data_IF_782231632849
#
_entry.id   IF_782231632849
#
_cell.length_a   1.000
_cell.length_b   1.000
_cell.length_c   1.000
_cell.angle_alpha   90.00
_cell.angle_beta   90.00
_cell.angle_gamma   90.00
#
_symmetry.space_group_name_H-M   'P 1'
#
loop_
_entity.id
_entity.type
_entity.pdbx_description
1 polymer ?
#
# COMPACT_ATOMS: atom_id res chain seq x y z
N UNK A 1 11.11 15.73 -6.98
CA UNK A 1 10.48 15.41 -8.67
C UNK A 1 9.95 14.09 -7.91
N UNK A 2 8.28 13.91 -7.84
CA UNK A 2 7.39 13.16 -7.90
C UNK A 2 7.76 11.92 -9.04
N UNK A 3 7.65 10.57 -8.29
CA UNK A 3 7.35 9.61 -9.10
C UNK A 3 6.27 8.50 -9.06
N UNK A 4 5.86 8.30 -10.33
CA UNK A 4 4.09 8.18 -10.45
C UNK A 4 4.04 6.33 -10.77
N UNK A 5 3.90 5.55 -9.73
CA UNK A 5 4.05 4.35 -9.64
C UNK A 5 2.63 3.69 -10.00
N UNK A 6 2.58 2.03 -10.06
CA UNK A 6 1.50 0.99 -10.46
C UNK A 6 1.44 0.38 -9.35
N UNK A 7 -0.34 0.56 -8.73
CA UNK A 7 -0.39 -0.29 -7.77
C UNK A 7 -0.75 -1.81 -8.16
N UNK A 8 -0.32 -2.92 -7.62
CA UNK A 8 -0.46 -4.25 -7.64
C UNK A 8 -1.75 -4.47 -6.79
N UNK A 9 -2.89 -4.77 -7.03
CA UNK A 9 -3.95 -5.43 -6.19
C UNK A 9 -3.76 -6.69 -6.17
N UNK A 10 -3.30 -7.56 -5.45
CA UNK A 10 -3.63 -9.21 -5.39
C UNK A 10 -5.21 -9.53 -4.78
N UNK A 11 -5.82 -8.69 -4.60
CA UNK A 11 -7.41 -9.29 -4.07
C UNK A 11 -8.06 -9.25 -5.36
N UNK A 12 -7.75 -8.42 -6.33
CA UNK A 12 -8.63 -8.51 -7.63
C UNK A 12 -8.31 -9.29 -8.54
N UNK A 13 -6.83 -9.87 -8.54
CA UNK A 13 -6.59 -10.41 -9.65
C UNK A 13 -5.41 -11.40 -9.43
N UNK A 14 -5.74 -12.12 -10.51
CA UNK A 14 -4.84 -13.37 -10.66
C UNK A 14 -3.13 -12.96 -10.86
N UNK A 15 -2.57 -13.87 -9.75
CA UNK A 15 -1.07 -12.87 -9.68
C UNK A 15 -0.22 -13.41 -11.34
N UNK A 16 -0.40 -14.24 -12.43
CA UNK A 16 -0.57 -13.57 -13.06
C UNK A 16 -0.59 -13.27 -14.53
N UNK A 17 -2.06 -12.47 -14.32
CA UNK A 17 -2.40 -11.03 -14.96
C UNK A 17 -1.31 -9.93 -14.55
N UNK A 18 -1.53 -9.76 -13.12
CA UNK A 18 -0.94 -8.95 -12.42
C UNK A 18 1.08 -9.19 -12.75
N UNK A 19 1.85 -9.95 -12.76
CA UNK A 19 2.79 -9.76 -13.57
C UNK A 19 3.16 -9.16 -14.57
N UNK A 20 1.98 -9.97 -15.84
CA UNK A 20 2.08 -8.99 -16.92
C UNK A 20 1.83 -7.37 -17.08
N UNK A 21 0.56 -6.90 -16.33
CA UNK A 21 0.46 -5.86 -16.09
C UNK A 21 1.45 -4.87 -15.56
N UNK A 22 2.45 -5.54 -15.04
CA UNK A 22 3.36 -5.01 -14.08
C UNK A 22 4.73 -4.58 -14.94
N UNK A 23 4.75 -5.50 -15.84
CA UNK A 23 5.92 -5.30 -17.05
C UNK A 23 5.09 -4.71 -18.23
N UNK A 24 4.12 -4.56 -18.29
CA UNK A 24 3.33 -3.11 -19.08
C UNK A 24 3.15 -1.98 -18.58
N UNK A 25 3.34 -1.65 -17.20
CA UNK A 25 3.45 -0.48 -16.42
C UNK A 25 5.04 0.06 -16.52
N UNK A 26 5.57 -0.83 -16.35
CA UNK A 26 7.47 -0.56 -16.68
C UNK A 26 7.46 0.07 -18.10
N UNK A 27 6.81 -0.67 -19.00
CA UNK A 27 7.03 -0.51 -20.75
C UNK A 27 6.22 1.05 -20.96
N UNK A 28 5.12 1.20 -20.06
CA UNK A 28 4.31 2.65 -20.37
C UNK A 28 5.13 3.74 -19.07
N UNK A 29 6.03 3.50 -19.20
CA UNK A 29 6.59 4.71 -18.62
C UNK A 29 6.15 5.23 -16.85
N UNK A 30 5.71 3.89 -16.04
CA UNK A 30 5.89 3.75 -14.10
C UNK A 30 7.10 4.20 -14.26
N UNK A 31 7.54 4.46 -12.89
CA UNK A 31 8.47 4.80 -12.37
C UNK A 31 9.14 3.84 -11.01
N UNK A 32 7.78 3.36 -11.05
CA UNK A 32 8.12 2.55 -9.56
C UNK A 32 6.50 1.50 -9.36
N UNK A 33 6.24 0.64 -8.43
CA UNK A 33 5.33 -0.32 -7.91
C UNK A 33 5.26 -0.66 -6.84
N UNK A 34 4.18 -0.57 -6.18
CA UNK A 34 3.95 -1.00 -4.73
C UNK A 34 2.41 -2.47 -4.94
N UNK A 35 3.11 -3.16 -4.43
CA UNK A 35 1.73 -4.74 -3.59
C UNK A 35 0.96 -4.13 -2.37
N UNK A 36 -0.38 -4.78 -3.05
CA UNK A 36 -0.87 -5.08 -1.42
C UNK A 36 -0.24 -6.57 -0.95
N UNK A 37 -0.64 -6.69 0.38
CA UNK A 37 -0.46 -8.01 0.64
C UNK A 37 -1.39 -8.35 1.73
N UNK A 38 -2.00 -9.23 1.10
CA UNK A 38 -3.82 -9.40 1.41
C UNK A 38 -3.82 -10.86 2.04
N UNK A 39 -4.57 -11.64 3.05
CA UNK A 39 -4.94 -13.29 2.78
C UNK A 39 -6.53 -13.04 2.38
N UNK A 40 -6.93 -12.45 2.58
CA UNK A 40 -8.37 -12.52 1.61
C UNK A 40 -8.56 -10.96 0.77
N UNK A 41 -9.55 -11.24 -0.04
CA UNK A 41 -9.98 -9.68 -0.89
C UNK A 41 -10.68 -9.51 0.24
N UNK A 42 -11.28 -7.98 -0.19
CA UNK A 42 -12.15 -7.00 0.43
C UNK A 42 -13.59 -7.52 0.30
N UNK A 43 -13.96 -8.14 -0.81
CA UNK A 43 -15.29 -8.52 -1.04
C UNK A 43 -14.93 -9.76 -1.80
N UNK A 44 -16.11 -10.96 -2.03
CA UNK A 44 -15.94 -12.39 -3.06
C UNK A 44 -15.94 -11.83 -3.78
N UNK A 45 -16.82 -10.49 -4.80
CA UNK A 45 -16.44 -10.39 -6.11
C UNK A 45 -15.27 -10.18 -6.43
N UNK A 46 -14.37 -9.64 -5.98
CA UNK A 46 -12.69 -9.16 -5.90
C UNK A 46 -12.31 -10.77 -6.42
N UNK A 47 -12.28 -11.98 -5.36
CA UNK A 47 -12.18 -12.68 -6.18
C UNK A 47 -10.96 -13.73 -5.82
N UNK A 48 -10.14 -12.96 -5.40
CA UNK A 48 -8.27 -13.38 -5.48
C UNK A 48 -7.78 -13.20 -4.25
N UNK A 49 -6.97 -13.51 -4.07
CA UNK A 49 -5.64 -12.81 -3.02
C UNK A 49 -4.50 -13.41 -3.08
N UNK A 50 -3.44 -13.37 -3.95
CA UNK A 50 -2.55 -14.25 -4.25
C UNK A 50 -1.38 -13.65 -3.02
N UNK A 51 -0.30 -14.90 -3.13
CA UNK A 51 0.47 -14.31 -1.92
C UNK A 51 1.65 -13.77 -2.31
N UNK A 52 1.54 -11.97 -2.12
CA UNK A 52 2.31 -11.24 -2.49
C UNK A 52 3.94 -11.36 -2.48
N UNK A 53 4.44 -11.70 -1.24
CA UNK A 53 5.81 -12.39 -1.33
C UNK A 53 6.45 -12.87 -2.08
N UNK A 54 5.82 -13.74 -2.73
CA UNK A 54 6.00 -14.91 -3.41
C UNK A 54 6.05 -14.21 -5.17
N UNK A 55 4.98 -13.78 -5.37
CA UNK A 55 4.92 -13.03 -6.27
C UNK A 55 5.86 -11.73 -6.68
N UNK A 56 6.33 -11.27 -5.55
CA UNK A 56 6.86 -9.92 -5.45
C UNK A 56 8.71 -10.31 -6.01
N UNK A 57 9.12 -11.28 -5.65
CA UNK A 57 10.00 -11.84 -6.54
C UNK A 57 10.00 -12.09 -7.93
N UNK A 58 9.35 -12.63 -8.01
CA UNK A 58 9.28 -12.88 -9.73
C UNK A 58 8.54 -11.70 -10.35
N UNK A 59 7.91 -10.52 -9.75
CA UNK A 59 8.37 -9.35 -10.33
C UNK A 59 8.88 -8.49 -10.37
N UNK A 60 10.13 -8.60 -9.34
CA UNK A 60 11.63 -8.05 -8.73
C UNK A 60 12.23 -8.48 -10.15
N UNK A 61 12.33 -9.47 -10.52
CA UNK A 61 13.20 -10.63 -11.53
C UNK A 61 12.91 -9.80 -12.95
N UNK A 62 11.31 -9.80 -13.20
CA UNK A 62 10.77 -9.50 -14.13
C UNK A 62 10.84 -8.07 -14.71
N UNK A 63 11.19 -7.25 -13.97
CA UNK A 63 11.20 -5.54 -14.13
C UNK A 63 12.62 -5.34 -13.85
N UNK A 64 12.53 -4.15 -13.69
CA UNK A 64 13.41 -3.34 -13.28
C UNK A 64 12.87 -2.07 -12.23
N UNK A 65 11.41 -1.82 -11.97
CA UNK A 65 11.21 -1.27 -11.07
C UNK A 65 11.56 -0.98 -9.64
N UNK A 66 11.28 -0.01 -9.05
CA UNK A 66 12.19 -0.89 -7.27
C UNK A 66 10.00 -0.59 -6.92
N UNK A 67 10.68 -0.93 -5.58
CA UNK A 67 8.51 -1.98 -5.62
C UNK A 67 8.85 -1.60 -3.39
N UNK A 68 7.19 -1.08 -3.36
CA UNK A 68 7.42 -1.16 -1.77
C UNK A 68 6.20 -2.53 -2.11
N UNK A 69 5.80 -2.64 -0.84
CA UNK A 69 4.78 -3.61 -0.22
C UNK A 69 4.55 -3.27 1.26
N UNK A 70 2.79 -3.76 1.40
CA UNK A 70 2.12 -2.36 2.89
C UNK A 70 2.27 -4.24 3.35
N UNK A 71 2.66 -4.75 4.23
CA UNK A 71 2.39 -5.85 5.31
C UNK A 71 2.51 -5.46 6.68
N UNK A 72 1.42 -6.23 7.31
CA UNK A 72 1.27 -5.66 9.27
C UNK A 72 2.04 -7.25 10.20
N UNK A 73 3.20 -6.78 10.61
CA UNK A 73 3.73 -8.10 11.58
C UNK A 73 3.16 -8.16 12.84
N UNK A 74 3.41 -9.34 12.96
CA UNK A 74 3.12 -9.74 14.83
C UNK A 74 1.90 -10.47 15.02
N UNK A 75 1.32 -10.82 14.03
CA UNK A 75 -0.13 -11.88 13.83
C UNK A 75 0.29 -12.85 12.86
N UNK A 76 -0.15 -12.67 11.21
CA UNK A 76 -0.04 -13.84 10.24
C UNK A 76 1.13 -13.46 10.10
N UNK A 77 2.19 -12.59 10.08
CA UNK A 77 4.01 -12.68 10.12
C UNK A 77 4.63 -12.70 11.38
N UNK A 78 5.65 -13.89 12.12
CA UNK A 78 6.45 -13.45 12.61
C UNK A 78 6.99 -11.93 11.93
N UNK A 79 8.22 -10.84 13.08
CA UNK A 79 8.87 -10.41 12.71
C UNK A 79 10.68 -10.52 11.97
N UNK A 80 10.17 -11.85 12.46
CA UNK A 80 11.57 -12.36 12.15
C UNK A 80 11.76 -13.08 10.44
N UNK A 81 10.55 -13.43 10.14
CA UNK A 81 10.30 -14.19 8.53
C UNK A 81 10.01 -12.68 7.93
N UNK A 82 9.67 -11.77 8.04
CA UNK A 82 9.02 -11.10 7.80
C UNK A 82 10.30 -10.05 7.24
N UNK A 83 11.15 -10.04 7.95
CA UNK A 83 12.50 -9.22 7.84
C UNK A 83 13.31 -10.33 7.25
N UNK A 84 13.66 -11.48 7.24
CA UNK A 84 14.08 -12.53 6.41
C UNK A 84 13.76 -12.66 5.01
N UNK A 85 12.42 -12.39 4.56
CA UNK A 85 11.73 -12.06 3.19
C UNK A 85 12.18 -10.59 2.54
N UNK A 86 12.25 -10.02 3.26
CA UNK A 86 12.83 -8.42 2.95
C UNK A 86 14.10 -8.14 2.18
N UNK A 87 14.92 -9.14 3.94
CA UNK A 87 16.30 -9.08 3.57
C UNK A 87 16.99 -10.18 2.10
N UNK A 88 16.39 -11.09 2.04
CA UNK A 88 16.34 -11.77 0.96
C UNK A 88 16.32 -10.62 -0.66
N UNK A 89 15.22 -10.59 -0.84
CA UNK A 89 14.61 -9.76 -1.71
C UNK A 89 16.09 -8.13 -1.89
N UNK A 90 16.01 -7.33 -1.24
CA UNK A 90 16.83 -6.47 -0.99
C UNK A 90 18.16 -6.73 -1.07
N UNK A 91 18.51 -8.05 -0.83
CA UNK A 91 20.35 -8.47 -1.32
C UNK A 91 19.68 -9.09 -2.86
N UNK A 92 19.23 -9.56 -3.38
CA UNK A 92 18.94 -9.99 -4.73
C UNK A 92 18.57 -8.95 -5.68
N UNK A 93 17.85 -7.59 -4.89
CA UNK A 93 17.78 -6.62 -6.21
C UNK A 93 18.15 -5.28 -4.97
N UNK A 94 19.24 -4.84 -4.99
CA UNK A 94 19.64 -3.87 -3.94
C UNK A 94 18.67 -2.64 -4.82
N UNK A 95 18.58 -2.02 -3.39
CA UNK A 95 17.77 -0.33 -3.37
C UNK A 95 16.57 -0.25 -4.13
N UNK A 96 16.29 -1.74 -4.33
CA UNK A 96 14.99 -1.56 -5.39
C UNK A 96 13.39 -1.94 -4.33
N UNK A 97 13.55 -2.08 -2.79
CA UNK A 97 12.32 -2.47 -1.78
C UNK A 97 12.58 -1.65 -1.09
N UNK A 98 11.04 -1.12 -0.73
CA UNK A 98 11.25 -0.48 0.62
C UNK A 98 9.61 -1.10 1.00
N UNK A 99 9.45 -1.77 2.58
CA UNK A 99 8.66 -2.32 3.53
C UNK A 99 7.43 -1.27 4.10
N UNK A 100 6.31 -1.13 3.65
CA UNK A 100 5.51 -0.67 4.80
C UNK A 100 4.74 -1.08 5.93
N UNK A 101 5.07 -0.43 6.88
CA UNK A 101 4.29 -1.10 7.89
C UNK A 101 2.95 -0.81 8.86
N UNK A 102 2.35 -1.85 8.85
CA UNK A 102 0.71 -1.26 9.13
C UNK A 102 0.11 -1.86 10.66
N UNK A 103 -0.75 -1.56 11.22
CA UNK A 103 -1.29 -2.30 12.50
C UNK A 103 -1.33 -3.24 12.18
N UNK A 104 -2.20 -3.44 10.60
CA UNK A 104 -3.36 -4.28 10.62
C UNK A 104 -4.61 -4.03 10.63
N UNK A 105 -5.09 -5.01 9.64
CA UNK A 105 -6.93 -5.22 9.87
C UNK A 105 -7.13 -6.62 9.96
N UNK A 106 -8.46 -6.86 10.71
CA UNK A 106 -9.00 -8.07 11.63
C UNK A 106 -8.97 -9.01 10.34
N UNK A 107 -9.48 -8.27 9.13
CA UNK A 107 -9.62 -9.90 7.78
C UNK A 107 -8.93 -10.50 7.47
N UNK A 108 -7.30 -9.61 7.53
CA UNK A 108 -6.08 -10.34 7.58
C UNK A 108 -5.69 -11.13 8.57
N UNK A 109 -5.72 -10.46 10.14
CA UNK A 109 -5.39 -11.23 11.30
C UNK A 109 -6.17 -12.74 11.79
N UNK A 110 -7.76 -12.19 11.72
CA UNK A 110 -8.73 -13.71 11.93
C UNK A 110 -7.93 -14.73 11.89
N UNK A 111 -7.37 -15.29 10.47
CA UNK A 111 -6.66 -16.85 10.02
C UNK A 111 -6.10 -16.96 11.19
N UNK A 112 -5.10 -16.53 12.19
CA UNK A 112 -4.61 -17.05 13.38
C UNK A 112 -5.19 -17.31 14.37
N UNK A 113 -6.51 -17.35 14.33
CA UNK A 113 -7.33 -17.63 15.00
C UNK A 113 -7.41 -16.74 16.67
N UNK A 114 -6.17 -15.83 16.47
CA UNK A 114 -5.89 -14.46 17.97
C UNK A 114 -7.18 -13.85 17.62
N UNK A 115 -7.06 -13.57 19.19
CA UNK A 115 -8.62 -12.12 19.28
C UNK A 115 -8.03 -11.01 18.51
N UNK A 116 -8.75 -10.00 18.23
CA UNK A 116 -8.47 -8.62 17.42
C UNK A 116 -8.83 -7.78 18.66
N UNK A 117 -7.21 -7.13 19.16
CA UNK A 117 -6.83 -5.96 19.84
C UNK A 117 -8.19 -4.82 19.54
N UNK A 118 -7.51 -4.05 20.75
CA UNK A 118 -7.88 -2.23 20.32
C UNK A 118 -6.48 -2.01 19.52
N UNK A 119 -6.95 -0.49 19.02
CA UNK A 119 -5.52 0.09 18.39
C UNK A 119 -4.49 0.15 18.72
N UNK A 120 -4.06 0.90 20.06
CA UNK A 120 -3.41 1.02 21.02
C UNK A 120 -2.54 -0.22 20.79
N UNK A 121 -3.35 -1.47 21.38
CA UNK A 121 -2.05 -2.81 21.28
C UNK A 121 -2.38 -3.13 20.36
N UNK A 122 -2.70 -2.73 18.94
CA UNK A 122 -1.81 -2.94 17.61
C UNK A 122 -0.69 -2.07 17.02
N UNK A 123 -0.84 -0.98 17.69
CA UNK A 123 0.18 -0.26 17.62
C UNK A 123 1.57 -0.36 18.13
N UNK A 124 1.53 -1.19 19.82
CA UNK A 124 2.68 -1.08 20.73
C UNK A 124 2.80 -2.25 19.96
N UNK A 125 2.26 -3.40 19.04
CA UNK A 125 2.67 -4.82 18.60
C UNK A 125 3.53 -4.70 17.63
N UNK A 126 2.76 -3.08 17.10
CA UNK A 126 3.98 -2.91 15.41
C UNK A 126 5.10 -2.31 16.08
N UNK A 127 5.22 -1.56 16.76
CA UNK A 127 6.29 -0.89 17.59
C UNK A 127 7.76 -1.58 17.72
N UNK A 128 7.07 -2.49 18.55
CA UNK A 128 8.05 -3.88 18.76
C UNK A 128 8.48 -4.46 17.49
N UNK A 129 7.18 -5.52 16.86
CA UNK A 129 8.21 -6.17 15.23
C UNK A 129 8.56 -4.21 14.59
N UNK A 130 8.65 -3.45 14.59
CA UNK A 130 9.52 -2.52 13.74
C UNK A 130 11.19 -2.28 14.15
N UNK A 131 10.76 -2.61 15.59
CA UNK A 131 12.11 -2.25 16.28
C UNK A 131 12.98 -3.67 16.38
N UNK A 132 12.40 -5.07 16.04
CA UNK A 132 12.68 -6.07 15.66
C UNK A 132 13.59 -6.19 14.09
N UNK A 133 12.65 -5.71 13.36
CA UNK A 133 13.23 -6.04 12.13
C UNK A 133 14.09 -4.91 12.01
N UNK A 134 14.56 -3.88 12.31
CA UNK A 134 15.20 -2.68 12.35
C UNK A 134 16.71 -3.64 13.28
N UNK A 135 16.49 -4.15 13.92
CA UNK A 135 17.88 -4.44 14.73
C UNK A 135 18.15 -5.88 13.70
N UNK A 136 17.27 -6.87 13.37
CA UNK A 136 17.76 -8.27 12.29
C UNK A 136 18.54 -7.52 11.22
N UNK A 137 18.17 -6.28 10.62
CA UNK A 137 18.78 -5.48 9.48
C UNK A 137 20.23 -5.00 9.97
N UNK A 138 20.33 -4.75 11.41
CA UNK A 138 21.79 -3.65 11.56
C UNK A 138 22.54 -5.61 11.59
N UNK A 139 22.13 -6.50 11.51
CA UNK A 139 22.86 -7.93 12.19
C UNK A 139 23.10 -7.88 13.36
N UNK A 140 22.04 -8.11 14.15
CA UNK A 140 22.24 -8.04 15.63
C UNK A 140 21.04 -9.24 15.49
N UNK A 141 21.56 -10.12 16.51
CA UNK A 141 21.37 -11.47 17.83
C UNK A 141 20.12 -11.14 18.76
N UNK A 142 18.35 -11.21 18.35
CA UNK A 142 17.88 -10.64 18.64
C UNK A 142 16.99 -11.58 19.70
N UNK A 143 16.54 -11.45 20.89
CA UNK A 143 16.11 -12.26 21.45
C UNK A 143 15.07 -10.87 22.42
N UNK A 144 13.65 -11.05 22.04
CA UNK A 144 12.75 -10.24 22.53
C UNK A 144 11.58 -10.42 23.32
N UNK A 145 11.23 -10.15 24.63
CA UNK A 145 9.76 -11.00 25.26
C UNK A 145 8.89 -10.08 25.46
N UNK A 146 7.72 -10.13 24.71
CA UNK A 146 7.07 -8.92 24.81
C UNK A 146 5.60 -9.31 24.31
N UNK A 147 5.22 -8.40 23.27
CA UNK A 147 4.03 -8.84 22.28
C UNK A 147 3.99 -9.66 21.45
N UNK A 148 5.51 -9.88 21.02
CA UNK A 148 6.01 -10.83 19.97
C UNK A 148 7.05 -11.69 20.78
N UNK A 149 7.43 -12.90 20.63
CA UNK A 149 8.73 -13.01 21.46
C UNK A 149 9.34 -14.20 20.08
N UNK A 150 10.61 -13.23 20.05
CA UNK A 150 11.89 -13.83 19.53
C UNK A 150 13.09 -14.30 19.87
N UNK A 151 13.61 -15.71 20.00
CA UNK A 151 14.54 -16.21 20.54
C UNK A 151 15.83 -16.28 19.70
N UNK A 152 16.78 -15.75 20.01
CA UNK A 152 18.32 -15.63 19.11
C UNK A 152 18.02 -16.00 18.13
N UNK A 153 17.30 -14.79 17.12
CA UNK A 153 17.35 -14.79 15.79
C UNK A 153 18.43 -13.86 15.15
N UNK A 154 19.18 -14.52 14.00
CA UNK A 154 19.87 -13.80 13.95
C UNK A 154 19.81 -13.78 11.79
N UNK A 155 20.08 -12.79 11.19
CA UNK A 155 20.00 -12.76 9.58
C UNK A 155 21.23 -13.15 9.27
N UNK A 156 21.69 -14.07 8.59
CA UNK A 156 22.45 -14.81 8.03
C UNK A 156 23.19 -13.84 6.36
N UNK A 157 21.99 -13.91 5.61
CA UNK A 157 21.64 -13.23 4.29
C UNK A 157 21.25 -12.07 4.46
N UNK A 158 22.10 -10.78 4.08
CA UNK A 158 21.73 -9.44 4.75
C UNK A 158 21.74 -8.72 3.32
N UNK A 159 21.18 -7.41 3.56
CA UNK A 159 21.34 -6.57 2.29
C UNK A 159 22.48 -5.63 2.55
N UNK A 160 23.47 -5.25 1.72
CA UNK A 160 24.58 -3.99 1.90
C UNK A 160 23.15 -2.92 2.17
N UNK A 161 22.32 -2.46 1.73
CA UNK A 161 21.76 -1.36 1.78
C UNK A 161 20.33 -1.85 2.43
N UNK A 162 19.82 -2.17 4.45
CA UNK A 162 18.51 -2.47 4.29
C UNK A 162 17.55 -1.53 4.11
N UNK A 163 16.05 -1.92 3.75
CA UNK A 163 14.75 -1.37 2.75
C UNK A 163 14.42 -0.50 3.73
N UNK A 164 13.63 0.45 3.57
CA UNK A 164 13.25 1.68 4.00
C UNK A 164 12.10 1.35 4.77
N UNK A 165 12.00 1.32 6.21
CA UNK A 165 10.76 0.98 6.80
C UNK A 165 9.34 2.20 6.56
N UNK A 166 8.73 1.91 6.01
CA UNK A 166 7.69 2.97 5.87
C UNK A 166 6.41 2.81 6.90
N UNK A 167 5.83 4.15 7.18
CA UNK A 167 4.61 3.56 8.35
C UNK A 167 3.90 4.12 7.44
N UNK A 168 2.91 3.15 7.82
CA UNK A 168 1.03 3.52 7.08
C UNK A 168 0.34 3.86 7.99
N UNK A 169 -0.53 5.17 7.56
CA UNK A 169 -1.23 5.97 8.51
C UNK A 169 -1.76 6.36 7.58
N UNK A 170 -3.61 6.58 8.34
CA UNK A 170 -5.03 7.13 7.52
C UNK A 170 -5.18 8.25 7.90
N UNK A 171 -4.83 8.64 9.86
CA UNK A 171 -4.98 9.37 10.77
C UNK A 171 -3.79 10.22 11.31
N UNK A 172 -4.36 11.13 11.54
CA UNK A 172 -2.93 12.04 11.94
C UNK A 172 -2.37 12.05 13.63
N UNK A 173 -3.49 11.15 14.23
CA UNK A 173 -2.52 10.81 15.70
C UNK A 173 -1.78 9.92 15.30
N UNK A 174 -1.93 8.80 14.40
CA UNK A 174 -1.32 7.72 13.71
C UNK A 174 0.27 8.40 13.06
N UNK A 175 0.08 9.18 12.28
CA UNK A 175 1.24 9.66 11.18
C UNK A 175 1.98 10.39 12.35
N UNK A 176 1.32 11.18 13.23
CA UNK A 176 2.17 12.21 13.95
C UNK A 176 3.45 11.00 15.15
N UNK A 177 2.83 10.27 15.42
CA UNK A 177 3.31 8.73 16.26
C UNK A 177 4.28 7.93 15.35
N UNK A 178 3.99 7.94 13.66
CA UNK A 178 5.11 7.18 13.20
C UNK A 178 6.31 8.12 12.79
N UNK A 179 6.27 9.76 13.09
CA UNK A 179 6.99 10.29 12.44
C UNK A 179 8.51 10.45 13.72
N UNK A 180 8.20 9.26 14.83
CA UNK A 180 8.90 9.55 15.62
C UNK A 180 10.32 8.13 15.11
N UNK A 181 9.70 7.18 14.71
CA UNK A 181 9.98 5.78 14.47
C UNK A 181 10.08 5.17 12.81
N UNK A 182 9.36 5.44 11.98
CA UNK A 182 9.04 5.21 10.75
C UNK A 182 10.74 6.18 10.08
N UNK A 183 10.98 5.71 8.72
CA UNK A 183 12.12 6.39 7.85
C UNK A 183 10.92 7.05 7.01
N UNK A 184 10.02 6.52 6.41
CA UNK A 184 9.03 7.38 5.24
C UNK A 184 7.54 7.10 6.21
N UNK A 185 6.25 8.06 5.32
CA UNK A 185 5.14 7.75 5.81
C UNK A 185 4.55 7.13 4.11
N UNK A 186 3.63 6.33 4.66
CA UNK A 186 2.43 6.10 3.55
C UNK A 186 0.89 6.51 3.88
N UNK A 187 0.22 6.95 2.99
CA UNK A 187 -1.04 7.45 3.32
C UNK A 187 -2.24 6.70 2.13
N UNK A 188 -3.10 7.02 2.00
CA UNK A 188 -4.21 6.46 1.15
C UNK A 188 -4.81 7.70 0.31
N UNK A 189 -5.75 7.96 -0.78
CA UNK A 189 -6.71 9.49 -0.84
C UNK A 189 -7.63 9.19 -0.21
N UNK A 190 -7.45 10.55 0.16
CA UNK A 190 -8.32 11.29 0.81
C UNK A 190 -8.59 12.70 0.53
N UNK A 191 -9.41 13.83 1.10
CA UNK A 191 -9.56 15.11 0.85
C UNK A 191 -8.08 16.06 0.76
N UNK A 192 -7.57 17.06 0.19
CA UNK A 192 -6.62 18.14 0.21
C UNK A 192 -6.49 18.24 1.34
N UNK A 193 -7.47 18.59 2.30
CA UNK A 193 -7.36 19.07 3.49
C UNK A 193 -7.32 18.20 4.38
N UNK A 194 -7.25 16.64 4.21
CA UNK A 194 -6.86 15.71 5.20
C UNK A 194 -5.78 15.27 4.73
N UNK A 195 -5.24 15.18 3.70
CA UNK A 195 -3.80 14.53 3.15
C UNK A 195 -2.90 16.08 3.71
N UNK A 196 -2.99 17.27 3.82
CA UNK A 196 -1.92 18.08 4.75
C UNK A 196 -2.12 18.13 6.38
N UNK A 197 -3.10 17.68 6.61
CA UNK A 197 -3.15 17.18 8.56
C UNK A 197 -2.21 16.26 8.40
N UNK A 198 -2.57 15.22 7.71
CA UNK A 198 -1.81 13.84 8.19
C UNK A 198 -0.40 13.95 7.75
N UNK A 199 -0.02 14.93 6.84
CA UNK A 199 1.50 14.87 6.18
C UNK A 199 2.01 16.34 6.98
N UNK A 200 1.77 17.07 7.80
CA UNK A 200 1.90 17.54 8.70
C UNK A 200 2.17 17.27 10.09
N UNK A 201 0.94 16.24 10.65
CA UNK A 201 1.44 15.25 11.75
C UNK A 201 2.40 14.55 11.73
N UNK A 202 3.03 13.89 10.80
CA UNK A 202 4.18 13.28 10.46
C UNK A 202 4.72 13.82 10.65
N UNK A 203 5.18 15.04 9.88
CA UNK A 203 6.45 16.07 10.00
C UNK A 203 6.69 16.30 11.74
N UNK A 204 5.62 16.82 11.64
CA UNK A 204 5.46 17.22 13.47
C UNK A 204 6.08 16.03 14.61
N UNK A 205 5.58 15.18 14.14
CA UNK A 205 6.11 13.70 15.30
C UNK A 205 7.67 13.15 14.61
N UNK A 206 8.44 14.21 14.11
CA UNK A 206 9.91 14.16 13.75
C UNK A 206 10.42 13.05 12.09
N UNK A 207 9.04 13.57 11.65
CA UNK A 207 9.59 12.97 9.69
C UNK A 207 9.32 14.00 9.04
N UNK A 208 10.07 15.12 9.72
CA UNK A 208 10.33 16.43 8.63
C UNK A 208 11.87 15.59 7.86
N UNK A 209 11.77 15.82 6.26
CA UNK A 209 12.66 15.66 5.53
C UNK A 209 12.38 14.46 4.94
N UNK A 210 12.01 13.65 5.58
CA UNK A 210 11.38 11.93 5.56
C UNK A 210 10.64 11.98 4.33
N UNK A 211 10.76 10.66 3.45
CA UNK A 211 9.63 10.58 2.11
C UNK A 211 8.26 10.57 2.50
N UNK A 212 7.90 11.29 1.66
CA UNK A 212 5.72 10.65 1.79
C UNK A 212 5.49 10.33 0.63
N UNK A 213 4.93 9.01 0.72
CA UNK A 213 3.95 8.08 -0.37
C UNK A 213 2.64 8.24 -0.23
N UNK A 214 1.63 8.00 -1.58
CA UNK A 214 0.80 8.34 -1.68
C UNK A 214 0.13 6.96 -2.39
N UNK A 215 -1.05 6.27 -1.66
CA UNK A 215 -1.40 5.18 -2.52
C UNK A 215 -3.09 6.18 -3.26
N UNK A 216 -2.83 6.39 -4.33
CA UNK A 216 -4.13 7.08 -5.12
C UNK A 216 -5.55 6.21 -5.89
N UNK A 217 -6.07 5.86 -4.88
CA UNK A 217 -7.36 4.91 -5.77
C UNK A 217 -8.23 6.23 -6.45
N UNK A 218 -8.11 5.76 -7.54
CA UNK A 218 -8.82 6.40 -8.80
C UNK A 218 -9.55 4.98 -10.23
N UNK A 219 -10.59 5.11 -10.50
CA UNK A 219 -11.18 4.56 -11.96
C UNK A 219 -11.16 5.33 -12.57
N UNK A 220 -11.07 4.99 -14.01
CA UNK A 220 -11.09 5.32 -15.55
C UNK A 220 -10.80 4.34 -16.57
N UNK A 221 -12.38 4.82 -17.34
CA UNK A 221 -13.11 3.32 -17.78
C UNK A 221 -13.03 5.03 -19.79
N UNK A 222 -13.34 4.06 -20.72
CA UNK A 222 -13.64 5.17 -21.63
C UNK A 222 -15.04 5.81 -21.59
N UNK A 223 -15.46 5.73 -20.84
CA UNK A 223 -17.15 6.51 -20.60
C UNK A 223 -17.13 6.87 -18.91
N UNK A 224 -17.50 7.98 -18.75
CA UNK A 224 -17.91 8.43 -17.77
C UNK A 224 -18.57 7.52 -17.00
N UNK A 225 -19.55 6.82 -17.08
CA UNK A 225 -20.83 5.95 -16.74
C UNK A 225 -20.05 4.80 -16.17
N UNK A 226 -19.20 4.22 -16.94
CA UNK A 226 -18.48 2.69 -17.04
C UNK A 226 -17.25 3.14 -15.87
N UNK A 227 -16.59 4.37 -15.84
CA UNK A 227 -15.58 4.41 -14.90
C UNK A 227 -16.47 4.60 -13.66
N UNK A 228 -17.48 4.90 -13.62
CA UNK A 228 -18.51 5.10 -11.81
C UNK A 228 -18.92 3.74 -11.75
N UNK A 229 -19.42 2.97 -12.46
CA UNK A 229 -20.16 1.71 -12.32
C UNK A 229 -18.89 0.57 -11.76
N UNK A 230 -17.63 0.90 -12.38
CA UNK A 230 -16.54 0.02 -12.03
C UNK A 230 -16.46 0.42 -10.85
N UNK A 231 -16.12 1.64 -10.21
CA UNK A 231 -15.82 2.06 -9.18
C UNK A 231 -16.62 1.20 -8.09
N UNK A 232 -18.21 1.74 -7.90
CA UNK A 232 -18.62 1.48 -7.35
C UNK A 232 -18.81 -0.34 -7.06
N UNK A 233 -19.10 -0.64 -8.46
CA UNK A 233 -18.87 -2.42 -8.35
C UNK A 233 -17.74 -3.23 -7.67
N UNK A 234 -16.35 -2.55 -7.38
CA UNK A 234 -15.34 -3.14 -7.10
C UNK A 234 -14.48 -2.17 -5.80
N UNK A 235 -14.99 -0.82 -5.26
CA UNK A 235 -14.92 -0.37 -4.15
C UNK A 235 -15.65 0.17 -3.36
N UNK A 236 -17.04 -0.49 -2.99
CA UNK A 236 -17.66 -0.64 -2.44
C UNK A 236 -17.63 -0.33 -1.16
N UNK A 237 -17.29 -1.74 -1.19
CA UNK A 237 -16.40 -2.49 0.28
C UNK A 237 -15.19 -1.49 1.12
N UNK A 238 -14.52 -0.91 0.44
CA UNK A 238 -13.75 -0.06 0.84
C UNK A 238 -14.25 1.47 1.02
N UNK A 239 -15.10 2.13 0.22
CA UNK A 239 -15.72 3.49 0.74
C UNK A 239 -16.81 3.46 1.39
N UNK A 240 -17.14 2.14 2.13
CA UNK A 240 -17.89 2.28 3.36
C UNK A 240 -17.21 3.46 4.69
N UNK A 241 -15.91 3.59 4.55
CA UNK A 241 -15.52 4.15 5.19
C UNK A 241 -14.80 4.03 6.90
N UNK A 242 -14.29 5.06 7.48
CA UNK A 242 -14.18 4.69 8.53
C UNK A 242 -13.52 3.34 9.50
N UNK A 243 -13.60 3.85 11.14
CA UNK A 243 -12.89 2.45 11.75
C UNK A 243 -14.07 1.07 11.70
N UNK A 244 -14.61 1.11 10.82
CA UNK A 244 -15.75 -0.54 10.54
C UNK A 244 -14.46 -1.07 9.72
N UNK A 245 -13.93 -0.82 9.07
CA UNK A 245 -13.61 -1.49 7.90
C UNK A 245 -11.88 -2.26 8.87
N UNK A 246 -11.83 -1.66 9.92
CA UNK A 246 -9.97 -2.16 10.57
C UNK A 246 -11.32 -3.73 11.32
N UNK A 247 -12.14 -3.68 11.74
CA UNK A 247 -13.01 -4.75 12.68
C UNK A 247 -13.80 -5.84 11.61
N UNK A 248 -13.54 -5.41 10.51
CA UNK A 248 -14.96 -6.24 9.79
C UNK A 248 -13.80 -7.99 9.50
N UNK A 249 -14.22 -9.01 9.46
CA UNK A 249 -13.18 -10.48 9.49
C UNK A 249 -13.52 -11.23 8.12
N UNK A 250 -14.23 -10.85 7.49
CA UNK A 250 -14.87 -11.88 6.34
C UNK A 250 -15.09 -11.07 5.13
N UNK A 251 -14.88 -11.42 3.84
CA UNK A 251 -15.39 -10.42 2.79
C UNK A 251 -16.86 -10.28 2.73
N UNK A 252 -17.73 -11.37 3.29
CA UNK A 252 -18.68 -11.52 2.99
C UNK A 252 -19.73 -9.89 3.95
N UNK A 253 -18.77 -9.90 5.59
CA UNK A 253 -19.26 -8.72 5.94
C UNK A 253 -19.02 -7.48 5.38
N UNK A 254 -18.07 -7.38 4.69
CA UNK A 254 -17.67 -5.53 3.75
C UNK A 254 -18.68 -5.87 2.35
N UNK A 255 -18.84 -7.10 1.92
CA UNK A 255 -20.60 -7.13 1.41
C UNK A 255 -21.44 -6.95 1.67
N UNK A 256 -21.46 -7.23 2.92
CA UNK A 256 -22.91 -6.69 3.42
C UNK A 256 -23.03 -4.89 3.92
N UNK A 257 -21.62 -4.82 4.09
CA UNK A 257 -21.96 -2.92 4.33
C UNK A 257 -21.50 -2.29 2.75
N UNK A 258 -20.89 -2.95 2.33
CA UNK A 258 -20.74 -2.12 0.25
C UNK A 258 -22.38 -2.08 -0.19
N UNK A 259 -23.54 -2.73 0.30
CA UNK A 259 -24.72 -2.36 0.37
C UNK A 259 -25.48 -0.65 -0.09
N UNK A 260 -24.98 -0.23 1.38
CA UNK A 260 -25.51 0.99 1.79
C UNK A 260 -24.36 2.00 0.99
N UNK A 261 -23.63 1.86 0.73
CA UNK A 261 -22.43 2.48 -0.58
C UNK A 261 -22.97 3.08 -1.25
N UNK A 262 -23.37 4.79 -1.65
CA UNK A 262 -24.05 5.17 -2.47
C UNK A 262 -22.52 6.11 -3.85
N UNK A 263 -23.35 5.97 -4.69
CA UNK A 263 -22.31 7.16 -5.69
C UNK A 263 -22.12 7.88 -5.34
N UNK A 264 -22.32 8.51 -4.28
CA UNK A 264 -21.28 9.92 -3.70
C UNK A 264 -20.08 9.55 -2.96
N UNK A 265 -20.47 8.58 -2.23
CA UNK A 265 -19.39 7.83 -1.06
C UNK A 265 -18.20 7.69 -2.04
N UNK A 266 -18.79 6.72 -3.02
CA UNK A 266 -18.00 6.46 -3.89
C UNK A 266 -16.59 7.53 -4.28
N UNK A 267 -17.43 8.94 -5.10
CA UNK A 267 -17.05 9.57 -5.75
C UNK A 267 -15.85 10.89 -4.61
N UNK A 268 -16.11 10.40 -3.09
CA UNK A 268 -15.27 10.75 -1.71
C UNK A 268 -13.96 9.85 -1.70
N UNK A 269 -14.30 9.17 -2.09
CA UNK A 269 -13.25 7.95 -1.97
C UNK A 269 -12.34 7.27 -2.98
N UNK A 270 -12.62 7.99 -4.37
CA UNK A 270 -12.11 7.70 -5.61
C UNK A 270 -12.15 8.60 -6.73
N UNK A 271 -10.85 8.70 -7.17
CA UNK A 271 -10.44 9.63 -8.27
C UNK A 271 -11.35 9.10 -9.22
N UNK A 272 -13.04 9.37 -10.05
CA UNK A 272 -13.76 8.54 -10.88
C UNK A 272 -13.39 9.68 -11.91
N UNK A 273 -13.18 9.47 -13.40
CA UNK A 273 -13.29 10.10 -14.25
C UNK A 273 -12.72 9.29 -15.58
N UNK A 274 -13.49 9.61 -17.05
CA UNK A 274 -13.23 9.08 -18.45
C UNK A 274 -12.04 10.07 -18.84
N UNK A 275 -12.00 10.80 -18.25
CA UNK A 275 -11.15 12.33 -18.99
C UNK A 275 -9.43 12.03 -18.50
N UNK A 276 -8.78 11.61 -19.28
CA UNK A 276 -7.11 11.58 -18.81
C UNK A 276 -7.08 12.97 -18.34
N UNK A 277 -7.25 14.55 -18.66
CA UNK A 277 -6.76 15.60 -18.63
C UNK A 277 -7.23 16.09 -17.06
N UNK A 278 -8.70 15.23 -16.23
CA UNK A 278 -8.80 15.60 -15.40
C UNK A 278 -7.86 14.47 -14.49
N UNK A 279 -7.64 13.45 -14.90
CA UNK A 279 -6.71 12.79 -14.17
C UNK A 279 -4.96 13.31 -13.96
N UNK A 280 -4.94 14.07 -14.97
CA UNK A 280 -3.77 14.64 -14.89
C UNK A 280 -3.34 15.75 -13.76
N UNK A 281 -4.73 16.97 -14.02
CA UNK A 281 -4.91 17.64 -12.94
C UNK A 281 -4.86 16.85 -11.42
N UNK A 282 -5.54 16.03 -10.86
CA UNK A 282 -5.50 15.34 -9.78
C UNK A 282 -4.22 15.22 -8.86
N UNK A 283 -3.34 14.35 -10.20
CA UNK A 283 -2.25 13.93 -9.95
C UNK A 283 -0.60 14.82 -9.86
N UNK A 284 -1.15 16.20 -10.17
CA UNK A 284 -0.59 17.40 -10.41
C UNK A 284 -0.52 17.75 -8.75
N UNK A 285 -1.81 18.18 -8.75
CA UNK A 285 -2.34 18.88 -7.43
C UNK A 285 -1.07 17.55 -6.32
N UNK A 286 -1.01 16.77 -6.45
CA UNK A 286 -0.96 15.90 -5.38
C UNK A 286 0.83 15.88 -5.39
N UNK A 287 0.93 15.74 -6.46
CA UNK A 287 2.89 16.42 -6.74
C UNK A 287 3.30 17.68 -5.88
N UNK A 288 2.22 18.69 -6.15
CA UNK A 288 2.50 20.04 -5.56
C UNK A 288 2.47 20.15 -4.06
N UNK A 289 1.78 18.95 -3.77
CA UNK A 289 1.76 19.14 -2.51
C UNK A 289 2.99 18.34 -1.46
N UNK A 290 3.77 17.80 -2.26
CA UNK A 290 4.98 17.56 -1.85
C UNK A 290 5.10 15.63 -1.83
N UNK A 291 3.98 15.06 -2.47
CA UNK A 291 4.63 13.52 -2.46
C UNK A 291 5.43 13.51 -3.21
N UNK A 292 6.46 12.28 -2.41
CA UNK A 292 7.93 11.29 -3.14
C UNK A 292 7.35 10.53 -4.18
N UNK A 293 6.46 10.08 -3.85
CA UNK A 293 5.43 8.69 -4.61
C UNK A 293 4.00 8.92 -4.74
N UNK A 294 3.97 8.51 -5.82
CA UNK A 294 2.28 8.05 -6.23
C UNK A 294 1.84 7.24 -6.78
N UNK A 295 1.24 5.67 -6.01
CA UNK A 295 1.04 4.94 -6.67
C UNK A 295 -0.38 4.75 -6.50
N UNK A 296 -0.42 4.73 -8.28
CA UNK A 296 -1.63 4.95 -9.25
C UNK A 296 -2.75 3.71 -8.81
N UNK A 297 -3.47 3.30 -7.90
CA UNK A 297 -4.36 2.23 -7.55
C UNK A 297 -5.66 2.56 -8.61
N UNK A 298 -5.75 1.55 -9.87
CA UNK A 298 -7.00 1.99 -10.86
C UNK A 298 -7.89 0.61 -10.25
N UNK A 299 -8.70 1.34 -9.43
CA UNK A 299 -9.96 -0.12 -8.69
C UNK A 299 -10.99 -0.42 -9.87
N UNK A 300 -11.31 -0.33 -11.45
CA UNK A 300 -11.52 -1.13 -11.63
C UNK A 300 -11.02 -2.07 -12.68
N UNK A 301 -11.49 -2.87 -12.86
CA UNK A 301 -10.81 -4.22 -13.87
C UNK A 301 -10.61 -3.75 -15.00
N UNK A 302 -10.30 -2.60 -15.83
CA UNK A 302 -9.93 -2.34 -17.05
C UNK A 302 -8.14 -2.10 -17.15
N UNK A 303 -7.58 -2.67 -16.25
CA UNK A 303 -5.86 -2.96 -15.77
C UNK A 303 -4.58 -2.30 -17.67
N UNK A 304 -4.96 -3.37 -18.37
CA UNK A 304 -4.31 -2.97 -19.65
C UNK A 304 -4.58 -1.64 -20.05
N UNK A 305 -5.85 -1.50 -20.45
CA UNK A 305 -6.27 -0.24 -21.10
C UNK A 305 -5.81 1.60 -19.78
N UNK A 306 -6.63 0.69 -19.25
CA UNK A 306 -5.52 2.19 -18.12
C UNK A 306 -4.22 2.66 -18.02
N UNK A 307 -3.23 1.03 -18.22
CA UNK A 307 -1.95 1.54 -18.16
C UNK A 307 -1.42 2.14 -19.69
N UNK A 308 -1.72 1.51 -20.44
CA UNK A 308 -2.03 2.20 -21.92
C UNK A 308 -2.33 3.48 -22.39
N UNK A 309 -3.18 3.87 -21.66
CA UNK A 309 -4.43 5.57 -21.67
C UNK A 309 -3.27 6.41 -21.24
N UNK A 310 -3.08 5.89 -19.64
CA UNK A 310 -2.21 6.54 -18.42
C UNK A 310 -0.26 6.85 -19.06
N UNK A 311 -0.34 5.63 -19.59
CA UNK A 311 1.63 5.84 -20.50
C UNK A 311 1.41 6.49 -21.42
N UNK A 312 0.27 6.35 -22.72
CA UNK A 312 0.73 7.54 -23.22
C UNK A 312 0.13 9.37 -23.10
N UNK A 313 -1.13 9.45 -22.39
CA UNK A 313 -1.19 11.05 -22.33
C UNK A 313 -0.66 11.24 -20.67
N UNK A 314 -0.63 10.62 -19.56
CA UNK A 314 -1.02 11.24 -18.02
C UNK A 314 0.59 11.36 -17.67
N UNK A 315 1.04 10.33 -17.55
CA UNK A 315 2.56 10.11 -17.35
C UNK A 315 3.33 11.18 -18.02
N UNK A 316 3.73 11.27 -19.32
CA UNK A 316 4.34 11.93 -19.75
C UNK A 316 3.89 13.40 -20.07
N UNK A 317 2.67 13.75 -19.51
CA UNK A 317 1.99 15.13 -19.15
C UNK A 317 3.08 16.14 -17.99
N UNK A 318 2.56 14.44 -16.84
CA UNK A 318 3.18 14.59 -15.28
C UNK A 318 5.01 15.46 -15.39
N UNK A 319 5.69 14.54 -16.15
CA UNK A 319 6.94 14.34 -16.18
C UNK A 319 7.35 15.63 -16.82
N UNK A 320 6.41 17.01 -17.94
CA UNK A 320 7.10 17.68 -17.77
C UNK A 320 6.78 18.96 -17.07
N UNK A 321 5.75 18.83 -15.46
CA UNK A 321 5.65 19.48 -14.47
C UNK A 321 6.71 19.43 -13.40
N UNK A 322 6.98 18.37 -13.24
CA UNK A 322 8.43 17.65 -12.16
C UNK A 322 9.28 18.05 -13.10
#
# INVERSE_FOLDING_TARGET
MTSFGYHVSHEHFPPSDLLQWTKRAEEAGSDCAMSSDHFHPWSERQGQSGFAWSWLGAAMEATKLPFGIISAPGYRYHPAVLAQGAATLSQMYPDRLWLALGSGEAINKSITGAAWPDKQERNARLFECAQIIRALFAGETVTHRGRVTVIEATLYTRPAIAPMLVGAATSESTAEWLGSWADALITVHASPERLRTVMEAFRRGGGAGKPIMLQAALSWAPSEQEAEAEALHQWASNAAGGEVNWDLRRPQDFDTVARFVTREDIRQSVLVSSDLGQHTAWLAEYAEMGFDEIHLHQVGRRQLSFIEAFGQKVLPSLNKLT
#
